data_IF_078191227728
#
_entry.id   IF_078191227728
#
_cell.length_a   1.000
_cell.length_b   1.000
_cell.length_c   1.000
_cell.angle_alpha   90.00
_cell.angle_beta   90.00
_cell.angle_gamma   90.00
#
_symmetry.space_group_name_H-M   'P 1'
#
loop_
_entity.id
_entity.type
_entity.pdbx_description
1 polymer ?
#
# COMPACT_ATOMS: atom_id res chain seq x y z
N UNK A 1 17.64 -6.89 6.91
CA UNK A 1 17.23 -8.10 5.99
C UNK A 1 17.32 -9.17 6.89
N UNK A 2 16.16 -10.48 6.69
CA UNK A 2 16.30 -11.37 7.60
C UNK A 2 15.94 -12.89 6.36
N UNK A 3 15.96 -12.33 5.04
CA UNK A 3 16.00 -13.17 3.84
C UNK A 3 17.52 -14.01 4.23
N UNK A 4 17.85 -15.48 3.63
CA UNK A 4 18.69 -16.12 3.71
C UNK A 4 19.83 -15.75 2.99
N UNK A 5 19.16 -15.21 1.61
CA UNK A 5 20.31 -14.45 0.75
C UNK A 5 20.62 -13.14 1.09
N UNK A 6 20.07 -12.17 1.82
CA UNK A 6 20.66 -11.31 2.59
C UNK A 6 21.75 -11.37 3.69
N UNK A 7 21.13 -12.62 4.56
CA UNK A 7 22.47 -12.43 5.73
C UNK A 7 23.27 -13.09 5.08
N UNK A 8 23.25 -14.00 4.56
CA UNK A 8 24.46 -14.82 3.75
C UNK A 8 25.67 -13.84 3.13
N UNK A 9 24.78 -13.33 2.17
CA UNK A 9 25.58 -12.58 0.89
C UNK A 9 26.01 -10.75 1.36
N UNK A 10 25.09 -10.08 2.25
CA UNK A 10 24.94 -8.58 2.51
C UNK A 10 25.35 -8.46 3.98
N UNK A 11 24.75 -9.52 4.92
CA UNK A 11 25.68 -9.02 6.09
C UNK A 11 26.29 -9.89 7.04
N UNK A 12 26.71 -10.77 5.55
CA UNK A 12 27.65 -11.80 6.27
C UNK A 12 28.04 -12.28 7.60
N UNK A 13 26.76 -12.74 7.97
CA UNK A 13 26.43 -13.08 9.27
C UNK A 13 25.26 -14.66 9.34
N UNK A 14 24.42 -14.91 10.49
CA UNK A 14 23.80 -16.27 10.60
C UNK A 14 22.52 -15.24 11.34
N UNK A 15 21.52 -16.60 10.83
CA UNK A 15 20.25 -15.81 11.46
C UNK A 15 19.78 -15.23 12.88
N UNK A 16 20.72 -16.65 13.72
CA UNK A 16 20.82 -16.03 15.40
C UNK A 16 21.50 -14.99 15.46
N UNK A 17 22.70 -14.65 14.96
CA UNK A 17 23.63 -13.46 14.88
C UNK A 17 22.44 -12.57 14.76
N UNK A 18 21.28 -12.08 13.83
CA UNK A 18 20.88 -11.54 13.30
C UNK A 18 19.66 -10.67 14.24
N UNK A 19 19.22 -11.94 14.89
CA UNK A 19 18.15 -11.99 15.78
C UNK A 19 18.75 -11.32 17.18
N UNK A 20 19.81 -11.31 17.40
CA UNK A 20 20.39 -11.02 18.86
C UNK A 20 20.34 -9.44 18.84
N UNK A 21 21.31 -9.34 17.24
CA UNK A 21 21.44 -7.81 17.06
C UNK A 21 20.04 -6.98 16.71
N UNK A 22 18.91 -8.08 16.33
CA UNK A 22 17.42 -7.39 15.90
C UNK A 22 17.42 -6.98 17.55
N UNK A 23 16.87 -7.93 18.51
CA UNK A 23 16.87 -7.15 20.50
C UNK A 23 17.71 -6.42 20.95
N UNK A 24 19.05 -6.70 20.67
CA UNK A 24 19.80 -5.16 21.14
C UNK A 24 19.39 -4.00 21.00
N UNK A 25 19.13 -3.94 19.26
CA UNK A 25 18.56 -2.44 18.88
C UNK A 25 17.18 -2.31 19.27
N UNK A 26 16.31 -2.78 19.05
CA UNK A 26 14.97 -2.57 19.66
C UNK A 26 15.08 -2.56 21.20
N UNK A 27 15.95 -2.63 22.16
CA UNK A 27 16.08 -2.95 23.38
C UNK A 27 16.81 -1.31 23.72
N UNK A 28 17.49 -1.10 22.76
CA UNK A 28 18.12 0.32 22.84
C UNK A 28 17.44 1.12 22.38
N UNK A 29 16.65 1.03 21.30
CA UNK A 29 15.90 2.15 20.78
C UNK A 29 14.38 2.35 21.94
N UNK A 30 13.95 1.24 22.79
CA UNK A 30 12.82 2.00 23.74
C UNK A 30 13.51 2.18 24.67
N UNK A 31 14.85 2.95 24.82
CA UNK A 31 15.40 3.97 26.13
C UNK A 31 14.94 5.14 25.66
N UNK A 32 14.89 5.48 24.31
CA UNK A 32 14.66 6.68 23.74
C UNK A 32 13.24 7.08 23.34
N UNK A 33 12.40 6.11 23.46
CA UNK A 33 10.87 6.28 22.57
C UNK A 33 10.37 4.93 22.72
N UNK A 34 8.94 5.26 22.62
CA UNK A 34 7.90 4.35 23.25
C UNK A 34 7.00 3.55 21.59
N UNK A 35 7.14 4.24 20.90
CA UNK A 35 6.91 3.91 19.43
C UNK A 35 8.65 3.37 18.58
N UNK A 36 8.36 2.30 18.69
CA UNK A 36 9.86 1.22 17.82
C UNK A 36 8.63 0.19 16.81
N UNK A 37 9.30 0.70 15.97
CA UNK A 37 8.89 -0.33 14.51
C UNK A 37 10.25 -1.21 14.46
N UNK A 38 9.79 -2.92 13.88
CA UNK A 38 11.08 -3.05 13.33
C UNK A 38 10.67 -4.10 12.43
N UNK A 39 11.71 -3.94 11.11
CA UNK A 39 11.56 -4.15 9.63
C UNK A 39 11.76 -5.11 9.04
N UNK A 40 10.92 -6.46 8.84
CA UNK A 40 12.08 -7.86 8.51
C UNK A 40 12.62 -7.36 7.10
N UNK A 41 13.58 -6.93 6.44
CA UNK A 41 13.38 -6.28 5.28
C UNK A 41 14.07 -8.02 4.40
N UNK A 42 13.58 -7.71 3.38
CA UNK A 42 13.01 -8.96 2.41
C UNK A 42 12.19 -10.29 2.84
N UNK A 43 11.18 -9.80 4.06
CA UNK A 43 10.57 -10.49 4.29
C UNK A 43 9.84 -11.90 3.24
N UNK A 44 9.09 -11.24 2.11
CA UNK A 44 8.43 -11.92 1.04
C UNK A 44 9.39 -12.95 0.25
N UNK A 45 11.02 -12.72 0.83
CA UNK A 45 11.51 -14.28 0.83
C UNK A 45 12.69 -14.55 1.67
N UNK A 46 11.66 -14.38 2.81
CA UNK A 46 12.22 -15.55 4.16
C UNK A 46 11.73 -16.62 4.27
N UNK A 47 11.73 -17.67 4.85
CA UNK A 47 11.02 -18.95 5.40
C UNK A 47 10.22 -18.51 6.09
N UNK A 48 8.98 -18.46 6.47
CA UNK A 48 8.20 -18.47 7.06
C UNK A 48 8.41 -18.60 8.88
N UNK A 49 8.95 -19.68 8.69
CA UNK A 49 9.28 -20.37 10.03
C UNK A 49 10.40 -19.46 10.84
N UNK A 50 11.70 -19.24 10.13
CA UNK A 50 12.70 -17.92 10.24
C UNK A 50 12.21 -16.63 10.73
N UNK A 51 11.14 -16.29 9.59
CA UNK A 51 10.37 -14.66 9.78
C UNK A 51 10.05 -15.30 11.32
N UNK A 52 8.54 -15.91 11.64
CA UNK A 52 8.42 -16.15 12.94
C UNK A 52 9.31 -15.99 14.11
N UNK A 53 10.44 -16.22 14.11
CA UNK A 53 11.17 -16.36 15.35
C UNK A 53 11.74 -15.09 15.03
N UNK A 54 11.96 -14.00 14.13
CA UNK A 54 12.67 -12.91 14.46
C UNK A 54 11.56 -11.90 14.93
N UNK A 55 10.30 -12.10 14.32
CA UNK A 55 9.51 -11.06 14.65
C UNK A 55 8.79 -11.65 15.80
N UNK A 56 8.62 -12.56 16.53
CA UNK A 56 8.49 -12.79 18.51
C UNK A 56 9.55 -12.11 18.66
N UNK A 57 10.91 -12.40 19.04
CA UNK A 57 12.02 -11.73 18.88
C UNK A 57 11.49 -10.26 19.02
N UNK A 58 11.51 -9.63 18.28
CA UNK A 58 11.30 -8.11 18.08
C UNK A 58 10.39 -7.83 19.35
N UNK A 59 9.49 -8.38 19.12
CA UNK A 59 7.77 -7.94 19.43
C UNK A 59 8.39 -8.26 21.40
N UNK A 60 9.19 -9.33 21.42
CA UNK A 60 9.64 -9.71 22.83
C UNK A 60 10.67 -8.63 23.47
N UNK A 61 11.75 -8.42 22.41
CA UNK A 61 12.70 -7.25 23.19
C UNK A 61 11.41 -5.84 22.89
N UNK A 62 10.70 -5.34 22.74
CA UNK A 62 9.98 -4.45 22.68
C UNK A 62 9.60 -3.30 21.93
N UNK A 63 9.21 -3.81 20.24
CA UNK A 63 8.42 -3.62 19.36
C UNK A 63 7.46 -3.35 19.38
N UNK A 64 6.85 -2.39 19.14
CA UNK A 64 5.62 -2.15 18.62
C UNK A 64 4.94 -2.23 17.64
N UNK A 65 5.66 -2.23 16.43
CA UNK A 65 4.98 -2.12 15.32
C UNK A 65 6.08 -3.48 14.49
N UNK A 66 5.59 -3.89 13.55
CA UNK A 66 6.45 -4.83 13.21
C UNK A 66 6.33 -5.01 11.14
N UNK A 67 6.97 -5.03 10.71
CA UNK A 67 6.88 -3.82 9.86
C UNK A 67 7.14 -5.50 8.51
N UNK A 68 6.62 -6.09 8.01
CA UNK A 68 6.75 -7.02 6.65
C UNK A 68 6.87 -6.65 5.29
N UNK A 69 8.17 -6.40 5.01
CA UNK A 69 8.42 -5.39 3.57
C UNK A 69 8.18 -6.80 2.26
N UNK A 70 7.55 -6.58 0.98
CA UNK A 70 7.97 -6.95 -0.16
C UNK A 70 9.16 -6.36 -0.77
N UNK A 71 10.00 -6.36 -0.41
CA UNK A 71 11.23 -5.58 -0.65
C UNK A 71 11.63 -5.10 -1.85
N UNK A 72 11.19 -6.47 -3.34
CA UNK A 72 11.39 -6.49 -4.27
C UNK A 72 10.14 -6.70 -5.23
N UNK A 73 8.56 -6.40 -4.69
CA UNK A 73 8.02 -6.24 -5.38
C UNK A 73 7.85 -7.68 -6.06
N UNK A 74 8.00 -8.67 -5.68
CA UNK A 74 7.73 -10.33 -6.61
C UNK A 74 6.37 -11.06 -5.85
N UNK A 75 6.33 -10.60 -4.81
CA UNK A 75 5.19 -11.74 -4.11
C UNK A 75 3.89 -11.42 -4.95
N UNK A 76 3.16 -12.67 -4.93
CA UNK A 76 1.81 -12.84 -5.57
C UNK A 76 0.45 -12.16 -3.92
N UNK A 77 -0.49 -11.78 -4.65
CA UNK A 77 -1.70 -11.38 -3.16
C UNK A 77 -1.52 -12.20 -2.42
N UNK A 78 -2.05 -13.36 -2.92
CA UNK A 78 -2.42 -14.93 -1.86
C UNK A 78 -1.13 -15.52 -1.49
N UNK A 79 0.21 -15.12 -1.70
CA UNK A 79 1.29 -15.69 -1.02
C UNK A 79 1.37 -14.48 -0.01
N UNK A 80 1.19 -13.19 -0.32
CA UNK A 80 1.74 -12.57 0.42
C UNK A 80 0.66 -12.01 1.73
N UNK A 81 -0.64 -12.45 1.40
CA UNK A 81 -1.45 -12.55 2.31
C UNK A 81 -1.43 -13.60 3.64
N UNK A 82 -0.76 -15.42 2.87
CA UNK A 82 -0.25 -16.39 3.20
C UNK A 82 0.94 -16.12 4.62
N UNK A 83 1.46 -15.19 3.89
CA UNK A 83 2.73 -14.73 4.77
C UNK A 83 2.59 -13.95 5.93
N UNK A 84 1.38 -13.20 5.76
CA UNK A 84 0.65 -12.44 7.31
C UNK A 84 -0.06 -13.29 8.17
N UNK A 85 -0.73 -14.27 7.40
CA UNK A 85 -1.86 -15.10 8.38
C UNK A 85 -0.48 -15.87 8.82
N UNK A 86 0.41 -16.81 8.17
CA UNK A 86 1.42 -17.40 8.81
C UNK A 86 2.05 -17.14 9.90
N UNK A 87 2.03 -15.85 9.97
CA UNK A 87 2.67 -14.96 11.45
C UNK A 87 2.04 -15.26 12.27
N UNK A 88 0.63 -14.84 11.76
CA UNK A 88 -0.62 -14.90 13.10
C UNK A 88 -0.80 -15.96 13.69
N UNK A 89 -0.26 -17.19 13.08
CA UNK A 89 -0.65 -18.75 13.96
C UNK A 89 0.49 -19.00 14.56
N UNK A 90 1.55 -18.26 14.33
CA UNK A 90 3.52 -19.12 14.79
C UNK A 90 3.88 -18.24 15.37
N UNK A 91 3.60 -16.72 15.78
CA UNK A 91 4.17 -15.89 16.43
C UNK A 91 3.26 -15.82 17.81
N UNK A 92 3.42 -16.26 19.21
CA UNK A 92 2.31 -16.36 19.77
C UNK A 92 2.37 -15.08 20.55
N UNK A 93 3.02 -14.03 20.65
CA UNK A 93 2.69 -12.29 20.96
C UNK A 93 2.59 -11.50 19.87
N UNK A 94 1.87 -12.03 18.98
CA UNK A 94 1.65 -11.05 17.79
C UNK A 94 1.01 -9.97 18.11
N UNK A 95 -0.40 -10.17 18.92
CA UNK A 95 -1.37 -9.35 19.09
C UNK A 95 -0.96 -8.05 20.21
N UNK A 96 0.65 -7.95 20.33
CA UNK A 96 1.91 -7.00 21.17
C UNK A 96 1.39 -6.43 20.42
N UNK A 97 1.82 -6.47 18.89
CA UNK A 97 2.60 -5.29 17.94
C UNK A 97 1.63 -4.84 16.72
N UNK A 98 1.54 -4.21 16.17
CA UNK A 98 1.16 -4.15 14.83
C UNK A 98 1.99 -4.60 13.87
N UNK A 99 0.97 -5.17 13.44
CA UNK A 99 1.57 -5.68 11.67
C UNK A 99 1.38 -4.56 10.71
N UNK A 100 2.82 -3.67 10.15
CA UNK A 100 2.42 -3.61 9.12
C UNK A 100 3.14 -3.58 7.83
N UNK A 101 2.65 -3.69 6.88
CA UNK A 101 3.26 -4.06 5.61
C UNK A 101 3.85 -2.53 4.64
N UNK A 102 4.83 -3.57 3.66
CA UNK A 102 5.78 -2.20 2.76
C UNK A 102 5.58 -2.80 1.47
N UNK A 103 5.53 -2.78 0.93
CA UNK A 103 5.27 -3.39 -0.70
C UNK A 103 5.29 -2.77 -1.78
N UNK A 104 6.62 -3.11 -2.68
CA UNK A 104 7.31 -2.47 -3.74
C UNK A 104 6.30 -2.78 -4.96
N UNK A 105 6.28 -2.05 -6.31
CA UNK A 105 5.83 -2.08 -7.53
C UNK A 105 5.88 -3.02 -8.58
N UNK A 106 7.29 -3.51 -8.20
CA UNK A 106 8.07 -4.40 -9.43
C UNK A 106 7.25 -4.77 -10.37
N UNK A 107 6.49 -5.63 -10.40
CA UNK A 107 5.21 -6.38 -10.78
C UNK A 107 3.91 -5.50 -10.69
N UNK A 108 3.92 -4.39 -10.38
CA UNK A 108 2.40 -3.51 -10.40
C UNK A 108 1.72 -4.46 -9.67
N UNK A 109 1.70 -5.18 -8.52
CA UNK A 109 0.73 -5.42 -7.64
C UNK A 109 1.04 -4.82 -6.23
N UNK A 110 1.61 -3.88 -6.00
CA UNK A 110 1.43 -3.30 -4.30
C UNK A 110 0.71 -3.04 -3.82
N UNK A 111 -0.42 -2.21 -4.32
CA UNK A 111 -1.82 -2.10 -4.04
C UNK A 111 -2.37 -3.30 -3.35
N UNK A 112 -2.67 -4.59 -4.58
CA UNK A 112 -2.90 -5.71 -4.50
C UNK A 112 -2.35 -6.66 -3.01
N UNK A 113 -1.20 -6.54 -3.14
CA UNK A 113 -0.59 -7.29 -2.27
C UNK A 113 -0.99 -6.54 -0.41
N UNK A 114 -1.04 -5.18 -0.33
CA UNK A 114 -1.02 -3.67 0.15
C UNK A 114 -2.73 -4.46 1.46
N UNK A 115 -3.82 -4.68 -0.01
CA UNK A 115 -5.04 -5.03 0.18
C UNK A 115 -5.45 -6.18 0.98
N UNK A 116 -4.40 -7.46 0.53
CA UNK A 116 -4.57 -8.48 0.38
C UNK A 116 -4.19 -9.29 2.06
N UNK A 117 -2.75 -8.64 2.41
CA UNK A 117 -2.61 -8.42 3.50
C UNK A 117 -3.44 -7.72 4.47
N UNK A 118 -3.95 -6.26 4.09
CA UNK A 118 -5.39 -5.88 5.15
C UNK A 118 -5.89 -6.71 5.53
N UNK A 119 -6.96 -7.78 4.56
CA UNK A 119 -7.74 -8.61 4.76
C UNK A 119 -6.94 -9.87 5.46
N UNK A 120 -5.53 -9.95 5.43
CA UNK A 120 -4.99 -11.01 6.16
C UNK A 120 -4.92 -10.86 8.01
N UNK A 121 -5.34 -9.17 8.56
CA UNK A 121 -5.23 -8.95 9.61
C UNK A 121 -4.13 -7.79 9.78
N UNK A 122 -2.77 -7.66 8.76
CA UNK A 122 -2.32 -6.40 8.84
C UNK A 122 -3.27 -4.95 8.91
N UNK A 123 -2.64 -3.94 9.62
CA UNK A 123 -2.84 -2.82 10.56
C UNK A 123 -2.79 -1.36 10.17
N UNK A 124 -1.58 -1.57 9.28
CA UNK A 124 -0.74 -0.39 9.31
C UNK A 124 0.09 -0.81 7.69
N UNK A 125 -0.58 0.00 6.62
CA UNK A 125 0.28 -0.22 5.30
C UNK A 125 1.30 1.08 4.80
N UNK A 126 2.52 0.76 4.72
CA UNK A 126 3.34 1.64 4.16
C UNK A 126 3.41 1.70 2.65
N UNK A 127 3.47 3.11 2.40
CA UNK A 127 3.40 3.28 1.03
C UNK A 127 4.03 4.91 0.33
N UNK A 128 3.86 5.60 -0.82
CA UNK A 128 3.66 6.72 -0.96
C UNK A 128 2.60 7.45 -1.51
N UNK A 129 2.65 8.52 -1.36
CA UNK A 129 1.78 9.45 -2.40
C UNK A 129 2.43 9.31 -4.13
N UNK A 130 0.95 9.24 -4.93
CA UNK A 130 1.25 8.90 -6.20
C UNK A 130 2.44 7.66 -6.43
N UNK A 131 2.65 6.83 -5.42
CA UNK A 131 3.34 5.64 -5.36
C UNK A 131 5.27 5.80 -5.78
N UNK A 132 5.53 6.85 -5.30
CA UNK A 132 6.98 7.05 -5.99
C UNK A 132 7.63 6.17 -4.68
N UNK A 133 8.84 6.31 -4.96
CA UNK A 133 9.73 4.93 -4.53
C UNK A 133 11.17 4.30 -5.26
N UNK A 134 11.43 3.05 -4.89
CA UNK A 134 13.16 2.68 -5.94
C UNK A 134 11.90 2.01 -6.43
N UNK A 135 13.06 2.14 -8.07
CA UNK A 135 12.82 1.38 -8.83
C UNK A 135 10.89 1.76 -9.50
N UNK A 136 10.01 0.50 -9.36
CA UNK A 136 9.01 0.89 -9.60
C UNK A 136 8.27 2.01 -8.94
N UNK A 137 8.60 1.56 -7.56
CA UNK A 137 7.63 2.81 -6.59
C UNK A 137 7.38 1.89 -5.49
N UNK A 138 6.54 2.23 -4.55
CA UNK A 138 5.82 2.00 -3.27
C UNK A 138 4.53 1.89 -3.95
N UNK A 139 4.25 1.29 -2.82
CA UNK A 139 2.26 0.96 -2.77
C UNK A 139 1.87 2.39 -2.82
N UNK A 140 1.11 2.76 -3.76
CA UNK A 140 0.45 4.06 -4.04
C UNK A 140 -0.37 4.46 -2.92
N UNK A 141 -0.31 5.31 -2.25
CA UNK A 141 -1.52 5.31 -0.70
C UNK A 141 -2.46 5.69 -1.36
N UNK A 142 -2.87 6.77 -2.45
CA UNK A 142 -4.07 6.85 -2.76
C UNK A 142 -4.94 6.43 -2.74
N UNK A 143 -4.45 5.37 -4.06
CA UNK A 143 -5.26 3.47 -4.48
C UNK A 143 -6.00 2.95 -2.93
N UNK A 144 -5.03 2.67 -2.05
CA UNK A 144 -5.13 1.77 -1.16
C UNK A 144 -6.54 2.89 -0.17
N UNK A 145 -6.49 3.64 0.06
CA UNK A 145 -7.20 4.61 1.06
C UNK A 145 -8.37 4.96 0.20
N UNK A 146 -8.50 4.54 -1.11
CA UNK A 146 -9.51 4.88 -1.68
C UNK A 146 -9.89 3.19 -2.29
N UNK A 147 -9.52 2.43 -2.26
CA UNK A 147 -10.22 0.98 -2.20
C UNK A 147 -11.01 1.08 -1.06
N UNK A 148 -10.17 1.39 0.51
CA UNK A 148 -10.73 0.66 1.73
C UNK A 148 -11.94 1.72 1.59
N UNK A 149 -12.10 2.73 1.30
CA UNK A 149 -13.57 3.82 1.47
C UNK A 149 -14.32 3.76 0.57
N UNK A 150 -13.95 2.94 -0.82
CA UNK A 150 -15.43 2.48 -1.52
C UNK A 150 -15.35 1.07 -1.68
N UNK A 151 -14.58 0.14 -0.98
CA UNK A 151 -14.83 -1.48 -0.60
C UNK A 151 -15.45 -1.61 0.65
N UNK A 152 -15.49 -0.71 1.40
CA UNK A 152 -15.59 -0.90 3.18
C UNK A 152 -16.59 -2.16 3.30
N UNK A 153 -17.57 -2.20 2.56
CA UNK A 153 -18.48 -3.31 2.55
C UNK A 153 -17.58 -4.69 2.70
N UNK A 154 -16.50 -5.31 1.88
CA UNK A 154 -15.47 -6.26 1.76
C UNK A 154 -14.51 -6.26 2.46
N UNK A 155 -13.99 -4.95 2.67
CA UNK A 155 -12.87 -4.77 3.64
C UNK A 155 -13.04 -4.67 4.58
N UNK A 156 -14.36 -4.61 5.66
CA UNK A 156 -14.66 -4.24 6.82
C UNK A 156 -13.25 -3.53 7.81
N UNK A 157 -12.88 -2.55 6.85
CA UNK A 157 -12.20 -1.63 7.70
C UNK A 157 -12.34 -0.32 7.40
N UNK A 158 -11.51 1.20 8.38
CA UNK A 158 -11.83 2.40 7.98
C UNK A 158 -10.23 2.96 7.90
N UNK A 159 -10.28 4.03 7.79
CA UNK A 159 -8.90 5.08 7.93
C UNK A 159 -9.83 6.30 8.44
N UNK A 160 -8.56 7.27 9.17
CA UNK A 160 -9.32 8.25 9.63
C UNK A 160 -8.62 9.64 9.11
N UNK A 161 -8.00 9.26 7.32
CA UNK A 161 -7.78 9.77 6.43
C UNK A 161 -8.65 10.77 6.11
N UNK A 162 -8.56 12.04 5.54
CA UNK A 162 -8.92 13.02 5.03
C UNK A 162 -8.90 12.86 3.60
N UNK A 163 -9.50 12.19 2.56
CA UNK A 163 -9.66 11.81 1.84
C UNK A 163 -9.71 13.34 0.40
N UNK A 164 -10.65 14.03 1.04
CA UNK A 164 -10.73 15.48 0.49
C UNK A 164 -9.22 16.24 0.08
N UNK A 165 -8.46 15.35 0.70
CA UNK A 165 -7.05 16.37 0.46
C UNK A 165 -6.33 15.24 -0.60
N UNK A 166 -6.78 14.32 -1.57
CA UNK A 166 -5.63 13.34 -1.90
C UNK A 166 -5.35 13.81 -3.42
N UNK A 167 -6.38 14.47 -3.83
CA UNK A 167 -5.97 15.05 -5.16
C UNK A 167 -4.82 16.32 -5.29
N UNK A 168 -5.14 16.85 -4.02
CA UNK A 168 -4.04 18.39 -3.91
C UNK A 168 -2.67 17.89 -3.12
N UNK A 169 -2.80 16.99 -2.55
CA UNK A 169 -1.53 15.97 -2.02
C UNK A 169 -0.35 15.61 -3.18
N UNK A 170 -1.45 14.81 -4.28
CA UNK A 170 -1.03 13.90 -4.92
C UNK A 170 -0.47 15.42 -5.75
N UNK A 171 -0.94 16.14 -6.62
CA UNK A 171 -0.23 17.15 -7.14
C UNK A 171 0.79 18.14 -6.27
N UNK A 172 1.09 18.10 -5.47
CA UNK A 172 1.99 19.03 -4.36
C UNK A 172 2.99 18.22 -4.50
N UNK A 173 2.65 16.47 -4.36
CA UNK A 173 4.50 15.94 -4.23
C UNK A 173 4.87 15.84 -5.91
N UNK A 174 3.80 15.64 -7.09
CA UNK A 174 4.16 15.62 -8.20
C UNK A 174 5.28 17.22 -8.48
N UNK A 175 4.87 18.13 -7.78
CA UNK A 175 5.46 19.67 -8.12
C UNK A 175 6.33 19.42 -7.82
N UNK A 176 7.08 18.98 -6.01
CA UNK A 176 8.14 18.60 -5.38
C UNK A 176 8.95 17.87 -6.22
N UNK A 177 8.49 17.02 -6.20
CA UNK A 177 9.74 15.81 -6.88
C UNK A 177 9.56 15.76 -8.66
N UNK A 178 9.18 16.78 -9.13
CA UNK A 178 9.10 16.98 -10.85
C UNK A 178 9.21 15.49 -11.07
N UNK A 179 7.87 14.54 -10.95
CA UNK A 179 7.45 13.80 -11.52
C UNK A 179 6.06 13.74 -11.93
N UNK A 180 5.84 13.91 -13.25
CA UNK A 180 4.53 14.04 -13.78
C UNK A 180 3.72 12.84 -13.44
N UNK A 181 1.63 13.32 -13.05
CA UNK A 181 1.20 12.44 -13.20
C UNK A 181 0.46 11.55 -14.49
N UNK A 182 0.65 10.30 -14.40
CA UNK A 182 0.06 9.81 -15.96
C UNK A 182 -1.80 9.92 -16.20
N UNK A 183 -1.96 10.21 -17.42
CA UNK A 183 -3.89 10.69 -17.19
C UNK A 183 -4.25 9.77 -16.89
N UNK A 184 -3.35 8.47 -17.09
CA UNK A 184 -4.43 6.81 -16.64
C UNK A 184 -4.11 6.79 -15.40
N UNK A 185 -3.32 7.10 -14.58
CA UNK A 185 -2.88 6.54 -13.29
C UNK A 185 -4.31 6.52 -12.21
N UNK A 186 -4.95 5.64 -11.65
CA UNK A 186 -6.15 5.66 -10.59
C UNK A 186 -5.90 6.68 -10.06
N UNK A 187 -7.25 6.94 -9.80
CA UNK A 187 -7.75 8.21 -8.59
C UNK A 187 -7.45 9.09 -9.09
N UNK A 188 -5.82 9.67 -9.19
CA UNK A 188 -5.74 11.06 -9.34
C UNK A 188 -4.96 11.88 -11.07
N UNK A 189 -5.33 10.55 -11.96
CA UNK A 189 -4.66 11.05 -13.26
C UNK A 189 -5.59 11.79 -13.73
N UNK A 190 -5.81 12.60 -14.65
CA UNK A 190 -6.80 13.27 -15.33
C UNK A 190 -7.23 12.73 -15.96
N UNK A 191 -7.63 11.65 -16.48
CA UNK A 191 -8.24 11.01 -17.10
C UNK A 191 -8.95 9.59 -16.32
N UNK A 192 -8.81 9.92 -14.84
CA UNK A 192 -9.11 8.74 -13.78
C UNK A 192 -10.77 8.95 -13.66
N UNK A 193 -11.53 10.10 -13.92
CA UNK A 193 -13.29 10.37 -13.93
C UNK A 193 -13.32 10.83 -15.64
N UNK A 194 -12.98 10.73 -16.21
CA UNK A 194 -13.34 10.95 -17.91
C UNK A 194 -14.22 9.85 -18.99
N UNK A 195 -14.66 10.26 -19.08
CA UNK A 195 -15.64 9.57 -20.34
C UNK A 195 -15.30 10.16 -21.79
N UNK A 196 -14.61 9.16 -22.63
CA UNK A 196 -14.70 9.59 -24.17
C UNK A 196 -15.35 8.64 -25.07
N UNK A 197 -16.13 7.62 -24.60
CA UNK A 197 -16.75 6.98 -24.99
C UNK A 197 -18.28 7.22 -25.41
N UNK A 198 -19.00 7.73 -26.81
CA UNK A 198 -20.58 8.25 -26.42
C UNK A 198 -21.45 6.78 -25.91
N UNK A 199 -20.88 6.06 -26.03
CA UNK A 199 -22.23 5.23 -24.85
C UNK A 199 -22.14 5.35 -23.59
N UNK A 200 -20.87 5.66 -23.25
CA UNK A 200 -20.54 5.96 -21.54
C UNK A 200 -20.50 7.05 -21.40
N UNK A 201 -20.71 8.03 -21.61
CA UNK A 201 -21.48 9.28 -21.72
C UNK A 201 -22.92 9.71 -21.87
N UNK A 202 -23.46 8.91 -22.81
CA UNK A 202 -24.35 8.97 -22.63
C UNK A 202 -25.10 7.74 -21.38
N UNK A 203 -24.37 7.15 -21.26
CA UNK A 203 -24.91 6.08 -19.51
C UNK A 203 -24.56 7.03 -18.34
N UNK A 204 -23.33 7.81 -18.38
CA UNK A 204 -23.26 8.96 -17.13
C UNK A 204 -24.00 9.59 -17.32
N UNK A 205 -24.71 10.38 -18.42
CA UNK A 205 -25.61 11.58 -18.25
C UNK A 205 -27.07 10.80 -17.58
N UNK A 206 -27.37 9.82 -18.39
CA UNK A 206 -28.76 9.17 -17.10
C UNK A 206 -28.68 8.49 -15.81
N UNK A 207 -27.51 8.31 -15.46
CA UNK A 207 -26.85 8.08 -14.22
C UNK A 207 -25.21 7.76 -13.85
N UNK A 208 -24.49 8.56 -13.39
CA UNK A 208 -23.52 8.61 -12.63
C UNK A 208 -22.83 7.28 -12.69
N UNK A 209 -23.47 6.25 -11.64
CA UNK A 209 -23.56 5.64 -10.83
C UNK A 209 -23.20 4.12 -11.95
N UNK A 210 -23.37 4.23 -13.53
CA UNK A 210 -23.38 3.26 -14.15
C UNK A 210 -21.73 2.77 -14.35
N UNK A 211 -20.94 3.83 -14.56
CA UNK A 211 -19.34 4.21 -14.64
C UNK A 211 -19.04 4.59 -13.57
N UNK A 212 -19.22 5.27 -12.65
CA UNK A 212 -18.45 5.99 -11.91
C UNK A 212 -18.18 5.35 -10.28
N UNK A 213 -17.59 4.43 -10.13
CA UNK A 213 -17.28 3.54 -8.33
C UNK A 213 -17.58 4.99 -7.64
N UNK A 214 -16.51 6.28 -7.45
CA UNK A 214 -16.89 7.29 -6.74
C UNK A 214 -16.65 8.56 -7.55
N UNK A 215 -16.53 9.83 -6.88
CA UNK A 215 -17.00 11.13 -7.76
C UNK A 215 -16.08 11.69 -7.67
N UNK A 216 -15.23 12.91 -8.55
CA UNK A 216 -14.13 13.34 -8.52
C UNK A 216 -14.38 14.27 -6.65
N UNK A 217 -15.34 14.84 -6.42
CA UNK A 217 -15.21 15.40 -5.32
C UNK A 217 -14.74 14.54 -4.14
N UNK A 218 -15.52 13.20 -4.25
CA UNK A 218 -14.38 12.14 -3.08
C UNK A 218 -13.13 12.33 -2.61
N UNK A 219 -12.49 12.97 -4.12
CA UNK A 219 -10.91 13.12 -3.73
C UNK A 219 -10.42 14.65 -2.94
N UNK A 220 -11.27 15.27 -3.06
CA UNK A 220 -11.24 16.74 -3.30
C UNK A 220 -10.78 17.52 -4.71
N UNK A 221 -11.61 16.81 -5.88
CA UNK A 221 -11.16 17.12 -7.02
C UNK A 221 -12.51 17.94 -7.69
N UNK A 222 -12.54 19.70 -7.65
CA UNK A 222 -13.91 19.96 -7.96
C UNK A 222 -13.97 20.75 -9.30
N UNK A 223 -12.90 20.11 -10.38
CA UNK A 223 -13.13 20.39 -11.59
C UNK A 223 -13.12 19.12 -12.04
N UNK A 224 -14.88 19.25 -13.28
CA UNK A 224 -15.46 18.36 -14.26
C UNK A 224 -14.75 18.56 -15.67
N UNK A 225 -13.33 18.10 -16.56
CA UNK A 225 -13.71 18.76 -17.82
C UNK A 225 -14.56 17.15 -18.42
N UNK A 226 -15.52 17.65 -18.97
CA UNK A 226 -15.74 16.81 -20.05
C UNK A 226 -15.28 16.91 -21.48
N UNK A 227 -14.03 16.06 -21.65
CA UNK A 227 -13.24 16.28 -22.70
C UNK A 227 -14.22 15.18 -24.16
N UNK A 228 -14.39 16.27 -25.10
CA UNK A 228 -14.73 16.35 -26.43
C UNK A 228 -13.99 15.13 -27.07
N UNK A 229 -14.10 13.99 -27.38
CA UNK A 229 -13.44 13.53 -28.51
C UNK A 229 -14.02 13.27 -30.01
N UNK A 230 -13.27 12.33 -30.95
CA UNK A 230 -13.83 12.26 -31.92
C UNK A 230 -14.56 10.95 -31.82
N UNK A 231 -14.94 9.98 -30.74
CA UNK A 231 -15.60 9.44 -30.54
C UNK A 231 -17.16 9.79 -29.42
N UNK A 232 -17.07 11.13 -29.16
CA UNK A 232 -18.27 12.19 -28.48
C UNK A 232 -19.59 11.50 -29.57
N UNK A 233 -20.46 11.46 -28.78
CA UNK A 233 -21.82 11.15 -29.00
C UNK A 233 -22.70 12.51 -29.06
N UNK A 234 -23.59 12.68 -30.06
CA UNK A 234 -24.80 14.11 -30.00
C UNK A 234 -24.94 14.27 -28.91
N UNK A 235 -25.32 13.65 -27.70
CA UNK A 235 -25.79 14.18 -26.18
C UNK A 235 -24.45 14.87 -25.53
N UNK A 236 -23.55 14.41 -25.61
CA UNK A 236 -22.00 15.11 -25.18
C UNK A 236 -21.52 16.33 -25.87
N UNK A 237 -21.98 16.83 -26.78
CA UNK A 237 -21.84 17.89 -27.62
C UNK A 237 -22.66 18.91 -27.21
N UNK A 238 -24.39 18.15 -26.71
CA UNK A 238 -25.30 18.99 -26.43
C UNK A 238 -25.08 19.90 -24.76
N UNK A 239 -24.33 19.06 -23.95
CA UNK A 239 -24.12 19.46 -22.69
C UNK A 239 -22.75 20.34 -22.66
#
# INVERSE_FOLDING_TARGET
ATSPMHIATKLRSTLDEVIERAIYMVKRARNYTDDVEFSCEDAGRTPIADLARVVEAAINAGATTINIPDTVGYTMPFEFAGIISGLYERVPNIDKAIISVHTHDDLGLAVGNSLAAVHAGARQVEGAMNGIGERAGNCSLEEVIMAIKVRKDILNVHTAINHQEIWRTSQLVSQICNMPIPANKAIVGSGAFAHSSGIHQDGVLKNRENYEIMTPESIGLNQIQLNLTSRSGRAAVKH
#
